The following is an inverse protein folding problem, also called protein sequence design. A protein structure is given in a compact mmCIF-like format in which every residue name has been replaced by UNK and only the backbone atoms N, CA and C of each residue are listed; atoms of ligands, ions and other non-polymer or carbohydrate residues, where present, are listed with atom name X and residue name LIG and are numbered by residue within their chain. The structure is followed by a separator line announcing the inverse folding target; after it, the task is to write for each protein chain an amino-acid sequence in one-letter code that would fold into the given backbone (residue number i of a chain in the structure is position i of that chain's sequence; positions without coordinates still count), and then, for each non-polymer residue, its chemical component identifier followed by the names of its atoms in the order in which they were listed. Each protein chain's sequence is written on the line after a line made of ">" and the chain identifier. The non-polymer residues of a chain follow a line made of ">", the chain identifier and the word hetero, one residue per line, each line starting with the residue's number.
data_IF_807087782542
#
_entry.id   IF_807087782542
#
_cell.length_a   1.000
_cell.length_b   1.000
_cell.length_c   1.000
_cell.angle_alpha   90.00
_cell.angle_beta   90.00
_cell.angle_gamma   90.00
#
_symmetry.space_group_name_H-M   'P 1'
#
loop_
_entity.id
_entity.type
_entity.pdbx_description
1 polymer ?
#
# COMPACT_ATOMS: atom_id res chain seq x y z
N UNK A 1 8.33 2.53 -11.47
CA UNK A 1 7.09 1.76 -10.71
C UNK A 1 6.00 3.66 -10.26
N UNK A 2 6.64 4.74 -10.07
CA UNK A 2 6.05 6.38 -9.69
C UNK A 2 5.20 6.47 -10.77
N UNK A 3 6.26 5.92 -12.22
CA UNK A 3 5.20 6.50 -13.33
C UNK A 3 3.87 6.03 -13.47
N UNK A 4 3.80 4.55 -12.89
CA UNK A 4 3.00 2.95 -12.54
C UNK A 4 1.80 3.83 -11.88
N UNK A 5 2.16 4.35 -10.98
CA UNK A 5 1.33 4.87 -9.41
C UNK A 5 0.28 6.08 -10.54
N UNK A 6 1.10 7.25 -10.98
CA UNK A 6 0.63 7.80 -11.62
C UNK A 6 -0.94 7.70 -12.50
N UNK A 7 -0.21 6.80 -13.29
CA UNK A 7 -0.96 6.32 -14.25
C UNK A 7 -2.59 5.70 -13.58
N UNK A 8 -2.44 4.67 -12.91
CA UNK A 8 -3.11 4.00 -12.00
C UNK A 8 -3.66 4.54 -10.94
N UNK A 9 -3.69 5.37 -10.39
CA UNK A 9 -4.07 6.26 -9.70
C UNK A 9 -5.63 6.60 -9.88
N UNK A 10 -5.65 7.41 -10.92
CA UNK A 10 -7.13 7.84 -11.57
C UNK A 10 -8.01 6.67 -11.61
N UNK A 11 -7.63 5.46 -11.65
CA UNK A 11 -8.68 4.15 -12.15
C UNK A 11 -9.09 3.44 -10.27
N UNK A 12 -8.14 4.11 -9.58
CA UNK A 12 -8.83 3.41 -8.19
C UNK A 12 -10.43 3.31 -8.00
N UNK A 13 -10.84 5.16 -8.66
CA UNK A 13 -12.38 5.17 -8.26
C UNK A 13 -12.12 6.30 -6.99
N UNK A 14 -13.56 6.30 -6.28
CA UNK A 14 -13.87 7.65 -5.61
C UNK A 14 -14.45 6.47 -3.96
N UNK A 15 -14.44 5.81 -3.86
CA UNK A 15 -14.36 5.26 -2.51
C UNK A 15 -13.26 4.93 -1.82
N UNK A 16 -13.56 3.68 -0.73
CA UNK A 16 -12.73 3.35 -0.06
C UNK A 16 -11.90 2.70 -0.66
N UNK A 17 -10.39 2.52 -0.94
CA UNK A 17 -9.40 2.00 -1.35
C UNK A 17 -8.02 2.01 -0.54
N UNK A 18 -7.30 1.03 -1.46
CA UNK A 18 -5.78 0.52 -0.70
C UNK A 18 -5.37 0.34 -2.46
N UNK A 19 -4.26 0.91 -2.79
CA UNK A 19 -3.42 0.48 -3.70
C UNK A 19 -1.78 0.27 -3.51
N UNK A 20 -1.38 -0.78 -4.28
CA UNK A 20 0.32 -1.07 -4.11
C UNK A 20 0.96 -0.87 -5.60
N UNK A 21 1.09 0.55 -6.07
CA UNK A 21 1.87 0.70 -7.03
C UNK A 21 3.17 -0.25 -7.34
N UNK A 22 3.75 -0.49 -6.36
CA UNK A 22 5.05 -1.26 -6.27
C UNK A 22 4.60 -2.94 -6.33
N UNK A 23 3.48 -3.74 -5.58
CA UNK A 23 3.24 -4.62 -5.21
C UNK A 23 2.97 -4.68 -7.40
N UNK A 24 1.73 -4.08 -8.04
CA UNK A 24 1.48 -4.64 -9.07
C UNK A 24 2.56 -4.42 -9.71
N UNK A 25 3.43 -3.36 -10.27
CA UNK A 25 4.40 -3.39 -10.82
C UNK A 25 5.62 -4.51 -10.77
N UNK A 26 5.96 -5.13 -9.22
CA UNK A 26 6.15 -6.00 -9.03
C UNK A 26 5.97 -7.43 -9.86
N UNK A 27 4.66 -7.80 -9.70
CA UNK A 27 4.25 -8.75 -10.78
C UNK A 27 3.95 -8.84 -11.99
N UNK A 28 3.50 -7.68 -12.46
CA UNK A 28 4.03 -7.47 -14.19
C UNK A 28 5.65 -7.39 -14.35
N UNK A 29 6.08 -7.32 -13.64
CA UNK A 29 7.87 -7.42 -13.80
C UNK A 29 8.08 -8.48 -13.82
N UNK A 30 7.94 -9.75 -13.09
CA UNK A 30 7.69 -11.24 -12.84
C UNK A 30 7.31 -11.72 -14.05
N UNK A 31 5.94 -11.15 -14.49
CA UNK A 31 5.43 -12.17 -15.42
C UNK A 31 6.13 -11.74 -16.95
N UNK A 32 6.65 -10.08 -16.94
CA UNK A 32 7.40 -9.62 -17.98
C UNK A 32 8.80 -10.72 -18.32
N UNK A 33 9.34 -11.21 -17.42
CA UNK A 33 10.35 -12.18 -17.46
C UNK A 33 9.88 -13.47 -18.43
N UNK A 34 8.71 -13.68 -18.16
CA UNK A 34 8.29 -14.79 -19.39
C UNK A 34 7.68 -14.70 -20.88
N UNK A 35 7.12 -13.41 -21.14
CA UNK A 35 7.16 -12.52 -22.62
C UNK A 35 8.24 -12.47 -23.06
N UNK A 36 7.43 -12.50 -24.24
CA UNK A 36 8.19 -12.83 -25.60
C UNK A 36 7.70 -11.76 -26.98
N UNK A 37 8.61 -11.03 -28.06
CA UNK A 37 7.81 -10.56 -28.91
C UNK A 37 6.93 -9.34 -28.46
N UNK A 38 5.92 -9.38 -29.04
CA UNK A 38 4.75 -7.78 -29.00
C UNK A 38 4.47 -8.24 -27.54
N UNK A 39 4.25 -9.01 -27.22
CA UNK A 39 3.51 -9.07 -25.65
C UNK A 39 4.86 -8.90 -24.62
N UNK A 40 6.23 -8.57 -24.72
CA UNK A 40 7.33 -8.14 -24.14
C UNK A 40 7.58 -7.07 -23.82
N UNK A 41 7.08 -6.12 -25.58
CA UNK A 41 7.53 -4.90 -25.88
C UNK A 41 6.23 -3.88 -24.95
N UNK A 42 4.80 -4.72 -25.11
CA UNK A 42 3.78 -3.94 -24.55
C UNK A 42 4.15 -3.61 -23.04
N UNK A 43 4.54 -5.00 -22.60
CA UNK A 43 5.05 -4.97 -20.74
C UNK A 43 5.76 -4.38 -20.45
N UNK A 44 7.42 -4.16 -21.02
CA UNK A 44 8.17 -3.39 -21.05
C UNK A 44 7.85 -1.88 -21.25
N UNK A 45 6.83 -1.31 -22.19
CA UNK A 45 6.68 0.06 -22.14
C UNK A 45 5.87 0.68 -20.81
N UNK A 46 4.82 -0.39 -20.05
CA UNK A 46 4.21 -0.09 -19.20
C UNK A 46 5.19 -0.16 -17.79
N UNK A 47 5.88 -1.28 -17.90
CA UNK A 47 6.74 -0.83 -17.12
C UNK A 47 7.90 0.19 -16.86
N UNK A 48 7.96 0.84 -17.82
CA UNK A 48 9.55 1.56 -18.12
C UNK A 48 10.75 0.95 -18.40
N UNK A 49 10.86 -0.39 -17.97
CA UNK A 49 12.31 -0.83 -17.94
C UNK A 49 12.03 -2.20 -18.92
N UNK A 50 13.48 -2.49 -19.52
CA UNK A 50 13.38 -3.94 -20.23
C UNK A 50 13.01 -5.56 -19.36
N UNK A 51 13.58 -6.11 -20.03
CA UNK A 51 13.27 -7.54 -19.30
C UNK A 51 14.08 -7.69 -18.54
N UNK A 52 15.56 -7.81 -18.46
CA UNK A 52 16.09 -8.08 -17.79
C UNK A 52 16.73 -6.98 -16.82
N UNK A 53 16.14 -6.22 -16.72
CA UNK A 53 15.80 -4.53 -15.45
C UNK A 53 14.94 -5.07 -14.60
N UNK A 54 13.95 -5.41 -15.20
CA UNK A 54 12.61 -6.21 -14.59
C UNK A 54 12.98 -7.11 -13.53
N UNK A 55 13.93 -8.19 -14.46
CA UNK A 55 13.91 -9.58 -13.56
C UNK A 55 15.00 -8.83 -12.15
N UNK A 56 15.65 -8.27 -11.90
CA UNK A 56 16.59 -8.04 -11.40
C UNK A 56 16.12 -6.67 -10.20
N UNK A 57 14.88 -5.70 -11.17
CA UNK A 57 14.22 -5.70 -10.01
C UNK A 57 13.42 -6.21 -8.82
N UNK A 58 12.63 -7.30 -9.37
CA UNK A 58 11.84 -8.16 -8.67
C UNK A 58 12.58 -9.10 -7.82
N UNK A 59 14.21 -9.70 -8.24
CA UNK A 59 14.87 -10.14 -7.24
C UNK A 59 15.45 -9.55 -6.08
N UNK A 60 15.35 -8.21 -6.46
CA UNK A 60 15.97 -6.97 -5.02
C UNK A 60 14.60 -6.15 -4.33
N UNK A 61 13.39 -6.14 -5.05
CA UNK A 61 12.60 -5.42 -4.59
C UNK A 61 11.94 -5.90 -3.04
N UNK A 62 12.26 -7.45 -2.82
CA UNK A 62 11.67 -8.02 -1.67
C UNK A 62 12.88 -7.50 -0.57
N UNK A 63 14.32 -7.21 -0.72
CA UNK A 63 15.35 -6.99 -0.01
C UNK A 63 14.89 -5.37 0.31
N UNK A 64 14.23 -4.74 -0.82
CA UNK A 64 14.84 -3.12 -0.64
C UNK A 64 13.32 -2.78 0.00
N UNK A 65 11.77 -4.14 0.35
CA UNK A 65 10.65 -3.44 1.13
C UNK A 65 10.68 -4.27 2.53
N UNK A 66 11.84 -5.21 2.70
CA UNK A 66 11.70 -5.93 4.23
C UNK A 66 12.77 -4.71 4.82
N UNK A 67 13.35 -3.99 4.23
CA UNK A 67 14.25 -3.26 4.80
C UNK A 67 13.60 -2.22 5.38
N UNK A 68 12.45 -1.65 4.81
CA UNK A 68 11.71 -0.91 5.56
C UNK A 68 11.33 -1.11 6.51
N UNK A 69 11.06 -2.20 7.19
CA UNK A 69 10.49 -2.62 8.30
C UNK A 69 9.07 -2.56 8.52
N UNK A 70 8.18 -1.95 7.67
CA UNK A 70 6.93 -1.56 7.49
C UNK A 70 6.15 -2.04 6.75
N UNK A 71 6.67 -3.01 5.74
CA UNK A 71 5.65 -3.82 4.67
C UNK A 71 5.87 -5.24 4.76
N UNK A 72 5.11 -6.18 4.74
CA UNK A 72 5.01 -7.49 3.78
C UNK A 72 4.73 -7.28 2.52
N UNK A 73 5.54 -7.91 1.26
CA UNK A 73 4.57 -7.93 0.67
C UNK A 73 5.18 -9.40 -0.50
N UNK A 74 4.05 -9.91 -1.39
CA UNK A 74 4.37 -11.34 -1.99
C UNK A 74 3.72 -10.89 -3.20
N UNK A 75 4.64 -11.50 -4.31
CA UNK A 75 3.63 -12.14 -5.27
C UNK A 75 4.00 -13.12 -5.37
N UNK A 76 2.58 -13.73 -6.20
CA UNK A 76 2.20 -14.66 -6.33
C UNK A 76 2.00 -15.19 -8.06
N UNK A 77 2.56 -16.46 -8.73
CA UNK A 77 1.86 -16.62 -9.93
C UNK A 77 1.56 -18.33 -9.68
N UNK A 78 0.53 -18.14 -10.18
CA UNK A 78 -0.12 -19.38 -10.19
C UNK A 78 -0.51 -19.93 -11.39
N UNK A 79 -0.27 -20.99 -12.02
CA UNK A 79 -0.56 -21.69 -13.54
C UNK A 79 -1.40 -23.04 -13.50
N UNK A 80 -2.24 -23.06 -14.73
CA UNK A 80 -2.46 -24.77 -15.17
C UNK A 80 -1.66 -25.33 -15.71
N UNK A 81 -1.01 -25.03 -16.24
CA UNK A 81 0.04 -25.36 -17.17
C UNK A 81 1.72 -25.61 -16.77
N UNK A 82 2.40 -26.38 -16.85
CA UNK A 82 3.24 -26.44 -16.34
C UNK A 82 4.49 -25.07 -16.89
N UNK A 83 5.55 -24.51 -15.55
CA UNK A 83 6.03 -23.21 -15.85
C UNK A 83 7.46 -23.94 -16.29
N UNK A 84 8.21 -23.22 -16.60
CA UNK A 84 9.85 -23.91 -17.20
C UNK A 84 10.75 -23.24 -15.86
N UNK A 85 11.15 -24.42 -15.42
CA UNK A 85 11.99 -24.06 -14.52
C UNK A 85 13.16 -23.21 -14.46
N UNK A 86 13.74 -22.68 -15.86
CA UNK A 86 14.11 -21.34 -16.03
C UNK A 86 13.83 -19.91 -15.65
N UNK A 87 12.88 -20.07 -16.05
CA UNK A 87 11.75 -18.98 -15.91
C UNK A 87 11.38 -18.62 -13.73
N UNK A 88 10.97 -19.70 -13.51
CA UNK A 88 10.69 -19.96 -11.69
C UNK A 88 12.29 -20.03 -11.34
N UNK A 89 13.12 -20.08 -11.55
CA UNK A 89 14.94 -20.14 -11.45
C UNK A 89 15.22 -18.72 -11.13
N UNK A 90 14.49 -17.71 -12.32
CA UNK A 90 15.08 -16.05 -12.33
C UNK A 90 14.39 -15.41 -11.56
N UNK A 91 13.18 -15.92 -10.10
CA UNK A 91 12.41 -15.36 -9.95
C UNK A 91 12.33 -15.75 -8.23
N UNK A 92 13.61 -15.41 -7.36
CA UNK A 92 13.58 -16.22 -6.27
C UNK A 92 12.88 -15.69 -5.25
N UNK A 93 12.01 -14.42 -5.20
CA UNK A 93 11.03 -13.94 -4.40
C UNK A 93 9.61 -13.85 -5.10
N UNK A 94 9.41 -14.47 -5.82
CA UNK A 94 8.11 -15.02 -6.45
C UNK A 94 7.34 -16.34 -5.84
N UNK A 95 6.67 -16.51 -5.19
CA UNK A 95 6.09 -18.03 -5.76
C UNK A 95 5.41 -18.02 -6.78
N UNK A 96 6.13 -18.92 -6.96
CA UNK A 96 5.30 -19.75 -8.48
C UNK A 96 4.74 -21.66 -8.27
N UNK A 97 3.32 -21.72 -8.73
CA UNK A 97 2.98 -22.56 -7.96
C UNK A 97 1.79 -23.49 -9.12
N UNK A 98 1.34 -24.81 -9.33
CA UNK A 98 0.06 -24.85 -9.72
C UNK A 98 -1.00 -24.40 -9.45
N UNK A 99 -2.36 -24.20 -10.42
CA UNK A 99 -3.55 -23.26 -10.08
C UNK A 99 -4.49 -24.43 -9.03
N UNK A 100 -3.70 -24.18 -7.73
CA UNK A 100 -4.88 -24.83 -6.55
C UNK A 100 -5.34 -24.02 -5.68
N UNK A 101 -6.77 -23.42 -5.92
CA UNK A 101 -7.20 -22.64 -4.67
C UNK A 101 -6.56 -22.89 -3.20
N UNK A 102 -6.53 -24.17 -2.58
CA UNK A 102 -6.44 -24.74 -1.30
C UNK A 102 -5.08 -23.87 -0.64
N UNK A 103 -3.54 -24.27 -2.04
CA UNK A 103 -2.36 -23.81 -2.04
C UNK A 103 -2.54 -21.99 -2.12
N UNK A 104 -3.35 -21.48 -2.52
CA UNK A 104 -3.28 -19.91 -3.38
C UNK A 104 -4.15 -19.40 -1.82
N UNK A 105 -4.96 -20.08 -1.40
CA UNK A 105 -5.74 -19.46 -0.26
C UNK A 105 -4.67 -19.44 1.23
N UNK A 106 -3.76 -20.96 1.07
CA UNK A 106 -3.05 -21.02 2.00
C UNK A 106 -1.50 -19.33 1.87
N UNK A 107 -1.51 -19.44 0.69
CA UNK A 107 -0.35 -18.24 0.64
C UNK A 107 -1.15 -16.91 0.75
N UNK A 108 -2.10 -16.77 0.01
CA UNK A 108 -2.59 -15.45 0.33
C UNK A 108 -2.76 -15.19 2.10
N UNK A 109 -3.32 -16.15 2.87
CA UNK A 109 -3.33 -15.85 4.76
C UNK A 109 -2.16 -15.65 5.05
N UNK A 110 -1.01 -16.64 4.35
CA UNK A 110 0.53 -16.56 5.08
C UNK A 110 1.07 -15.04 4.72
N UNK A 111 0.76 -14.47 3.40
CA UNK A 111 1.20 -13.13 2.82
C UNK A 111 1.08 -12.38 3.19
N UNK A 112 -0.60 -11.87 4.03
CA UNK A 112 -1.62 -11.18 5.07
C UNK A 112 -1.04 -11.56 6.25
N UNK A 113 -0.40 -12.52 7.20
CA UNK A 113 -0.58 -12.61 8.03
C UNK A 113 -2.09 -12.98 8.81
N UNK A 114 -2.91 -13.59 7.61
CA UNK A 114 -4.33 -14.04 8.49
C UNK A 114 -5.32 -12.57 8.15
N UNK A 115 -5.01 -11.67 7.96
CA UNK A 115 -6.20 -11.16 7.71
C UNK A 115 -6.50 -10.85 6.39
N UNK A 116 -6.84 -11.48 5.72
CA UNK A 116 -6.81 -12.12 4.40
C UNK A 116 -7.19 -14.02 4.46
N UNK A 117 -8.36 -14.16 4.53
CA UNK A 117 -8.51 -15.36 4.84
C UNK A 117 -8.67 -16.34 3.34
N UNK A 118 -8.20 -16.05 1.99
CA UNK A 118 -8.03 -16.71 0.86
C UNK A 118 -8.27 -15.38 -0.42
N UNK A 119 -7.89 -15.96 -1.19
CA UNK A 119 -7.77 -14.98 -2.67
C UNK A 119 -9.42 -14.88 -3.06
N UNK A 120 -10.17 -14.02 -2.88
CA UNK A 120 -11.39 -13.70 -3.38
C UNK A 120 -11.70 -14.21 -4.87
N UNK A 121 -11.33 -14.82 -5.25
CA UNK A 121 -11.39 -15.10 -6.84
C UNK A 121 -11.66 -16.23 -6.95
N UNK A 122 -13.10 -16.52 -8.15
CA UNK A 122 -13.53 -17.70 -8.85
C UNK A 122 -12.58 -18.42 -9.52
N UNK A 123 -11.50 -19.17 -9.14
CA UNK A 123 -10.62 -19.57 -9.94
C UNK A 123 -11.71 -20.95 -10.70
N UNK A 124 -12.42 -20.64 -11.98
CA UNK A 124 -12.63 -21.79 -12.88
C UNK A 124 -11.88 -22.24 -13.55
N UNK A 125 -11.59 -23.46 -14.43
CA UNK A 125 -11.34 -24.18 -14.80
C UNK A 125 -10.40 -23.57 -16.40
N UNK A 126 -10.92 -22.17 -16.94
CA UNK A 126 -11.15 -21.68 -17.48
C UNK A 126 -9.63 -19.81 -17.37
N UNK A 127 -9.31 -19.93 -16.09
CA UNK A 127 -8.38 -19.30 -15.64
C UNK A 127 -6.94 -20.29 -15.39
N UNK A 128 -6.30 -20.15 -17.09
CA UNK A 128 -4.88 -20.80 -16.57
C UNK A 128 -3.96 -19.97 -16.17
N UNK A 129 -3.58 -18.76 -16.32
CA UNK A 129 -2.70 -17.88 -15.34
C UNK A 129 -3.56 -16.81 -14.09
N UNK A 130 -3.18 -16.86 -12.81
CA UNK A 130 -3.51 -16.20 -12.09
C UNK A 130 -2.20 -15.27 -11.75
N UNK A 131 -2.10 -13.78 -11.76
CA UNK A 131 -0.81 -12.97 -10.75
C UNK A 131 -1.54 -12.23 -10.06
N UNK A 132 -1.13 -13.01 -8.62
CA UNK A 132 -1.38 -12.42 -7.28
C UNK A 132 -0.28 -11.36 -6.60
N UNK A 133 -1.12 -10.42 -5.92
CA UNK A 133 0.12 -9.27 -5.39
C UNK A 133 -0.82 -8.91 -4.06
N UNK A 134 -0.03 -9.35 -2.78
CA UNK A 134 -0.37 -9.09 -1.41
C UNK A 134 0.73 -7.92 -0.47
N UNK A 135 -0.08 -7.17 -0.40
CA UNK A 135 0.41 -6.00 0.53
C UNK A 135 0.16 -5.99 2.11
N UNK A 136 1.07 -6.18 2.94
CA UNK A 136 0.00 -5.40 4.34
C UNK A 136 1.04 -4.83 5.20
N UNK A 137 0.56 -3.36 4.93
CA UNK A 137 1.24 -2.59 5.90
C UNK A 137 1.22 -3.18 7.75
N UNK A 138 2.69 -2.89 7.73
CA UNK A 138 3.12 -3.52 9.38
C UNK A 138 4.45 -1.88 9.98
N UNK A 139 3.74 -1.22 9.74
CA UNK A 139 4.17 -0.17 10.18
C UNK A 139 4.68 0.33 11.35
N UNK A 140 5.36 0.62 12.71
CA UNK A 140 5.79 0.99 13.64
C UNK A 140 6.00 2.62 13.51
N UNK A 141 5.26 3.53 14.31
CA UNK A 141 5.46 4.86 14.41
C UNK A 141 6.76 5.19 15.28
N UNK A 142 7.76 6.28 14.36
CA UNK A 142 9.03 6.89 15.41
C UNK A 142 8.25 7.10 16.94
N UNK A 143 7.13 8.04 16.43
CA UNK A 143 6.41 8.74 16.97
C UNK A 143 5.14 8.33 17.65
N UNK A 144 4.98 7.29 18.61
CA UNK A 144 3.64 7.00 18.26
C UNK A 144 2.58 7.83 19.56
N UNK A 145 1.01 7.82 19.09
CA UNK A 145 0.13 8.38 19.61
C UNK A 145 0.12 7.97 20.97
N UNK A 146 -0.11 8.23 21.62
CA UNK A 146 -0.31 8.06 23.59
C UNK A 146 -2.22 7.73 22.82
N UNK A 147 -2.45 7.07 23.56
CA UNK A 147 -3.71 6.39 23.67
C UNK A 147 -4.65 7.02 24.37
N UNK A 148 -3.56 7.34 25.59
CA UNK A 148 -4.80 7.97 26.96
C UNK A 148 -5.28 9.62 26.12
N UNK A 149 -4.51 9.97 24.92
CA UNK A 149 -5.44 11.30 24.11
C UNK A 149 -6.17 10.69 22.90
N UNK A 150 -6.40 9.79 22.96
CA UNK A 150 -7.67 8.43 21.74
C UNK A 150 -9.10 9.11 22.35
N UNK A 151 -9.92 9.78 21.68
CA UNK A 151 -11.09 10.11 22.28
C UNK A 151 -11.88 10.35 20.95
N UNK A 152 -13.44 10.40 21.32
CA UNK A 152 -14.74 9.90 19.90
C UNK A 152 -14.53 11.69 19.18
N UNK A 153 -14.21 11.78 18.17
CA UNK A 153 -14.32 12.73 17.13
C UNK A 153 -15.22 13.04 16.07
N UNK A 154 -15.97 13.60 15.50
CA UNK A 154 -17.05 13.99 14.45
C UNK A 154 -16.24 13.58 12.91
N UNK A 155 -16.38 12.48 12.53
CA UNK A 155 -15.94 12.00 10.95
C UNK A 155 -17.36 12.59 9.88
N UNK A 156 -17.04 13.12 8.88
CA UNK A 156 -17.90 13.15 7.91
C UNK A 156 -17.56 12.66 6.43
N UNK A 157 -18.01 11.89 5.92
CA UNK A 157 -18.15 10.28 4.71
C UNK A 157 -18.20 11.51 4.15
N UNK A 158 -17.70 10.54 2.73
CA UNK A 158 -17.83 11.57 1.43
C UNK A 158 -19.12 11.40 0.61
N UNK A 159 -20.27 11.01 1.21
CA UNK A 159 -21.07 11.06 1.15
C UNK A 159 -22.27 12.05 2.06
N UNK A 160 -21.75 12.46 2.58
CA UNK A 160 -22.45 13.42 4.14
C UNK A 160 -22.64 13.05 5.51
N UNK A 161 -22.29 11.66 5.29
CA UNK A 161 -22.80 10.94 6.73
C UNK A 161 -21.64 11.07 7.69
N UNK A 162 -22.41 11.88 9.00
CA UNK A 162 -21.27 12.22 10.47
C UNK A 162 -21.09 11.34 11.09
N UNK A 163 -19.93 10.34 11.84
CA UNK A 163 -20.15 9.67 12.81
C UNK A 163 -19.15 10.08 13.86
N UNK A 164 -19.44 10.03 15.01
CA UNK A 164 -18.43 10.13 15.86
C UNK A 164 -17.04 8.65 15.90
N UNK A 165 -15.76 9.07 15.37
CA UNK A 165 -14.71 7.74 15.50
C UNK A 165 -13.77 8.09 16.62
N UNK A 166 -13.24 7.09 16.99
CA UNK A 166 -11.84 6.83 18.11
C UNK A 166 -10.94 7.91 16.82
N UNK A 167 -10.57 8.85 17.71
CA UNK A 167 -9.37 9.67 16.81
C UNK A 167 -8.41 9.96 18.34
N UNK A 168 -7.36 9.56 17.65
CA UNK A 168 -5.92 9.46 18.55
C UNK A 168 -5.36 11.67 18.17
N UNK A 169 -4.64 11.77 19.09
CA UNK A 169 -3.99 13.05 18.85
C UNK A 169 -2.76 13.09 19.59
N UNK A 170 -1.96 13.82 18.97
CA UNK A 170 -0.15 14.16 19.19
C UNK A 170 -0.31 15.20 18.68
N UNK A 171 0.87 16.17 19.29
CA UNK A 171 1.73 17.15 18.68
C UNK A 171 2.91 17.35 17.94
N UNK A 172 2.87 17.50 16.72
CA UNK A 172 4.16 17.49 15.67
C UNK A 172 5.27 18.34 15.64
N UNK A 173 6.31 18.75 15.73
CA UNK A 173 7.25 19.53 14.78
C UNK A 173 6.35 20.20 13.63
N UNK A 174 6.63 21.48 13.67
CA UNK A 174 5.62 22.08 12.22
C UNK A 174 6.64 21.34 10.39
N UNK A 175 7.88 21.49 11.24
CA UNK A 175 9.07 21.15 9.81
C UNK A 175 8.23 19.67 9.48
N UNK A 176 7.33 19.02 10.27
CA UNK A 176 6.54 17.74 9.80
C UNK A 176 6.01 17.77 8.59
N UNK A 177 4.65 18.75 8.33
CA UNK A 177 3.88 19.35 7.70
C UNK A 177 4.42 20.43 6.28
N UNK A 178 3.66 20.50 5.46
CA UNK A 178 3.50 21.36 4.34
C UNK A 178 2.03 21.68 3.95
N UNK A 179 1.92 22.57 3.44
CA UNK A 179 0.90 22.62 2.05
C UNK A 179 1.06 22.94 0.81
N UNK A 180 0.95 21.44 -0.32
CA UNK A 180 1.07 21.94 -1.35
C UNK A 180 0.27 23.33 -2.12
N UNK A 181 0.42 23.43 -3.58
CA UNK A 181 0.52 24.62 -4.66
C UNK A 181 -1.16 24.88 -4.37
N UNK A 182 -1.71 22.85 -4.89
CA UNK A 182 -3.65 22.64 -4.89
C UNK A 182 -3.88 22.91 -3.31
N UNK A 183 -3.47 23.27 -2.04
CA UNK A 183 -4.00 23.64 -1.17
C UNK A 183 -3.89 21.86 0.10
N UNK A 184 -3.50 21.10 -0.76
CA UNK A 184 -3.18 19.40 0.25
C UNK A 184 -2.21 19.95 1.00
N UNK A 185 -3.17 20.08 2.81
CA UNK A 185 -2.13 19.74 3.74
C UNK A 185 -1.84 18.44 3.99
N UNK A 186 0.01 17.87 4.39
CA UNK A 186 0.52 16.89 4.25
C UNK A 186 0.97 16.72 5.74
N UNK A 187 1.09 15.74 6.47
CA UNK A 187 1.84 15.48 7.30
C UNK A 187 2.70 14.00 6.95
N UNK A 188 4.31 14.23 7.67
CA UNK A 188 4.92 13.13 6.88
C UNK A 188 5.66 12.33 8.12
N UNK A 189 5.51 11.07 8.49
CA UNK A 189 5.60 10.35 10.06
C UNK A 189 6.57 9.47 9.48
N UNK A 190 7.49 9.33 10.54
CA UNK A 190 8.66 8.63 10.07
C UNK A 190 8.43 7.74 10.71
N UNK A 191 8.51 6.32 10.20
CA UNK A 191 8.09 4.30 10.91
C UNK A 191 9.64 4.18 11.85
N UNK A 192 9.29 3.47 12.81
CA UNK A 192 10.62 2.69 13.17
C UNK A 192 11.09 1.67 12.45
N UNK A 193 12.74 1.66 11.76
CA UNK A 193 12.92 1.18 11.48
C UNK A 193 14.26 -0.59 12.47
N UNK A 194 14.00 -1.69 12.29
CA UNK A 194 14.95 -2.82 13.26
C UNK A 194 16.13 -2.53 12.86
N UNK A 195 16.43 -2.29 11.47
CA UNK A 195 17.98 -1.58 10.83
C UNK A 195 18.33 0.06 11.19
N UNK A 196 19.36 0.20 12.43
CA UNK A 196 19.89 1.26 12.54
C UNK A 196 20.75 1.65 11.11
N UNK A 197 21.12 1.33 10.13
CA UNK A 197 21.72 1.36 9.03
C UNK A 197 21.16 1.95 8.16
N UNK A 198 19.39 2.00 8.43
CA UNK A 198 18.87 1.78 7.07
C UNK A 198 17.95 3.02 7.69
N UNK A 199 17.21 3.40 5.94
CA UNK A 199 16.05 4.64 6.28
C UNK A 199 14.73 4.25 6.50
N UNK A 200 14.34 4.63 7.69
CA UNK A 200 12.69 4.04 8.04
C UNK A 200 11.72 4.42 6.75
N UNK A 201 10.47 3.58 6.86
CA UNK A 201 9.85 3.89 5.83
C UNK A 201 8.82 5.62 6.40
N UNK A 202 8.04 5.86 5.62
CA UNK A 202 7.77 7.98 5.84
C UNK A 202 6.52 7.46 5.90
N UNK A 203 5.06 7.42 6.25
CA UNK A 203 3.55 7.58 6.16
C UNK A 203 3.56 9.36 5.99
N UNK A 204 2.73 9.64 4.57
CA UNK A 204 2.35 10.80 4.34
C UNK A 204 1.00 10.58 4.54
N UNK A 205 0.38 11.45 5.20
CA UNK A 205 -0.71 11.65 5.61
C UNK A 205 -1.50 12.76 4.83
N UNK A 206 -1.97 13.15 3.80
CA UNK A 206 -2.76 14.10 3.17
C UNK A 206 -4.29 14.28 2.97
N UNK A 207 -4.64 15.51 3.65
CA UNK A 207 -5.91 15.91 3.98
C UNK A 207 -6.51 17.49 2.66
N UNK A 208 -6.89 16.91 1.81
CA UNK A 208 -7.06 17.48 0.66
C UNK A 208 -8.37 18.69 1.11
N UNK A 209 -9.03 19.33 -0.05
CA UNK A 209 -10.04 20.22 -0.06
C UNK A 209 -11.21 19.41 -0.34
N UNK A 210 -12.54 19.58 0.33
CA UNK A 210 -13.38 18.95 0.21
C UNK A 210 -14.18 18.61 -0.60
N UNK A 211 -13.60 18.95 -1.85
CA UNK A 211 -14.32 17.98 -3.18
C UNK A 211 -13.12 17.88 -4.43
N UNK A 212 -11.65 17.55 -3.38
CA UNK A 212 -10.54 17.08 -4.28
C UNK A 212 -10.84 16.19 -4.47
N UNK A 213 -10.12 15.51 -5.48
CA UNK A 213 -10.03 14.11 -6.10
C UNK A 213 -9.24 13.43 -5.26
N UNK A 214 -9.32 11.95 -4.88
CA UNK A 214 -8.26 11.08 -4.24
C UNK A 214 -7.13 11.44 -5.39
N UNK A 215 -6.95 10.90 -6.25
CA UNK A 215 -5.99 11.16 -7.23
C UNK A 215 -4.96 12.38 -7.20
N UNK A 216 -5.40 13.29 -6.76
CA UNK A 216 -4.99 14.71 -6.85
C UNK A 216 -4.61 14.92 -5.44
N UNK A 217 -5.19 14.33 -4.13
CA UNK A 217 -4.89 14.41 -2.72
C UNK A 217 -3.41 13.56 -2.65
N UNK A 218 -3.84 11.75 -3.30
CA UNK A 218 -2.62 11.25 -2.97
C UNK A 218 -1.41 11.60 -4.03
N UNK A 219 -1.42 12.14 -5.05
CA UNK A 219 -0.25 12.55 -5.80
C UNK A 219 0.55 13.42 -5.23
N UNK A 220 0.06 14.59 -4.16
CA UNK A 220 0.34 15.36 -3.75
C UNK A 220 1.73 14.38 -2.15
N UNK A 221 1.15 13.42 -2.31
CA UNK A 221 2.21 12.69 -1.58
C UNK A 221 3.59 12.12 -1.67
N UNK A 222 4.23 12.17 -2.93
CA UNK A 222 5.26 11.92 -3.38
C UNK A 222 5.68 12.79 -4.28
N UNK A 223 4.74 14.28 -4.54
CA UNK A 223 5.27 15.53 -5.54
C UNK A 223 6.57 15.93 -5.14
N UNK A 224 7.37 16.19 -6.08
CA UNK A 224 8.96 17.10 -5.37
C UNK A 224 8.32 18.40 -4.22
N UNK A 225 9.85 18.48 -3.68
CA UNK A 225 9.02 19.57 -2.37
C UNK A 225 9.31 20.69 -3.36
N UNK A 226 10.07 21.35 -4.48
CA UNK A 226 9.11 22.13 -4.84
C UNK A 226 7.97 22.67 -4.86
N UNK A 227 7.96 24.61 -4.50
CA UNK A 227 6.68 24.56 -4.11
C UNK A 227 5.76 24.19 -2.85
N UNK A 228 6.20 23.06 -2.01
CA UNK A 228 5.55 23.05 -0.70
C UNK A 228 6.16 24.47 0.01
N UNK A 229 4.75 25.01 0.70
CA UNK A 229 4.51 25.85 1.59
C UNK A 229 4.99 25.39 2.71
N UNK A 230 5.80 25.78 3.59
CA UNK A 230 5.37 25.22 5.22
C UNK A 230 5.06 25.91 5.97
N UNK A 231 4.60 24.98 7.00
CA UNK A 231 3.34 25.48 8.08
C UNK A 231 3.70 26.87 9.05
N UNK A 232 3.12 27.75 9.01
CA UNK A 232 3.65 29.27 9.95
C UNK A 232 2.92 28.99 11.00
N UNK A 233 3.85 27.77 12.23
CA UNK A 233 3.70 27.64 13.32
C UNK A 233 5.21 26.90 13.53
N UNK A 234 4.98 26.46 15.15
CA UNK A 234 5.87 25.74 15.97
C UNK A 234 5.82 24.91 15.78
N UNK A 235 4.56 24.66 16.22
CA UNK A 235 4.14 23.16 16.21
C UNK A 235 2.63 22.95 15.17
N UNK A 236 2.55 21.50 15.00
CA UNK A 236 1.02 21.32 14.29
C UNK A 236 0.16 19.95 16.01
N UNK A 237 -0.63 20.42 16.00
CA UNK A 237 -1.63 19.28 16.70
C UNK A 237 -2.16 18.80 15.91
N UNK A 238 -2.39 17.58 15.83
CA UNK A 238 -3.00 16.44 14.34
C UNK A 238 -4.04 15.59 15.36
N UNK A 239 -5.20 15.58 14.75
CA UNK A 239 -6.30 14.47 14.96
C UNK A 239 -6.21 13.56 13.92
N UNK A 240 -6.40 12.39 13.74
CA UNK A 240 -5.99 11.34 12.80
C UNK A 240 -6.94 10.17 13.51
N UNK A 241 -8.45 10.13 12.78
CA UNK A 241 -8.80 8.50 13.06
C UNK A 241 -8.03 7.51 13.16
N UNK A 242 -8.67 6.49 13.85
CA UNK A 242 -7.93 4.99 13.99
C UNK A 242 -8.88 4.05 12.41
N UNK A 243 -8.16 3.39 11.77
CA UNK A 243 -9.10 2.79 10.66
C UNK A 243 -8.01 1.51 9.86
N UNK A 244 -9.18 0.84 9.79
CA UNK A 244 -8.27 0.01 8.99
C UNK A 244 -9.56 -0.34 7.25
N UNK A 245 -8.51 -0.16 6.62
CA UNK A 245 -8.51 -0.31 5.33
C UNK A 245 -8.12 -1.75 4.28
N UNK A 246 -9.12 -2.13 4.14
CA UNK A 246 -8.86 -3.35 2.77
C UNK A 246 -9.08 -3.59 1.95
N UNK A 247 -8.82 -3.17 0.48
CA UNK A 247 -8.99 -3.70 -0.60
C UNK A 247 -8.49 -4.76 -1.51
N UNK A 248 -9.27 -5.51 -2.02
CA UNK A 248 -9.35 -6.78 -3.00
C UNK A 248 -9.41 -6.17 -4.36
N UNK A 249 -8.73 -6.17 -5.62
CA UNK A 249 -8.75 -5.59 -6.56
C UNK A 249 -8.41 -6.28 -7.96
N UNK A 250 -9.40 -6.59 -8.30
CA UNK A 250 -8.84 -7.47 -10.26
C UNK A 250 -8.15 -6.01 -11.15
N UNK A 251 -7.49 -5.86 -11.02
CA UNK A 251 -6.57 -5.16 -12.20
C UNK A 251 -6.27 -5.43 -13.39
N UNK A 252 -6.84 -6.26 -13.42
CA UNK A 252 -6.69 -6.68 -14.95
C UNK A 252 -7.46 -6.59 -16.26
N UNK A 253 -8.29 -5.54 -16.18
CA UNK A 253 -8.82 -4.38 -16.79
C UNK A 253 -7.78 -3.32 -16.75
N UNK A 254 -6.71 -3.18 -15.55
CA UNK A 254 -6.17 -2.22 -15.66
C UNK A 254 -5.17 -2.15 -16.30
N UNK A 255 -4.57 -3.20 -16.30
CA UNK A 255 -3.61 -3.84 -17.23
C UNK A 255 -3.32 -3.48 -18.54
N UNK A 256 -4.96 -3.82 -18.97
CA UNK A 256 -5.04 -3.39 -20.93
C UNK A 256 -5.61 -1.86 -20.55
N UNK A 257 -5.82 -0.93 -19.99
CA UNK A 257 -5.54 0.12 -19.99
C UNK A 257 -4.54 0.82 -19.83
N UNK A 258 -3.70 0.35 -19.03
CA UNK A 258 -2.14 0.79 -19.21
C UNK A 258 -1.16 0.59 -20.09
N UNK A 259 -1.70 -0.31 -20.82
CA UNK A 259 -0.82 -0.58 -21.97
C UNK A 259 -0.18 -1.90 -22.49
N UNK A 260 -0.65 -2.79 -21.82
CA UNK A 260 -0.50 -4.06 -22.24
C UNK A 260 -1.58 -5.04 -22.61
N UNK A 261 -2.58 -4.98 -23.43
CA UNK A 261 -4.17 -5.72 -23.75
C UNK A 261 -3.32 -7.29 -24.47
N UNK A 262 -2.08 -7.12 -24.86
CA UNK A 262 -1.98 -8.29 -25.54
C UNK A 262 -1.57 -9.51 -24.79
N UNK A 263 -1.28 -9.39 -23.51
CA UNK A 263 -1.33 -10.01 -22.47
C UNK A 263 -2.22 -10.91 -21.85
N UNK A 264 -3.69 -10.33 -22.06
CA UNK A 264 -4.53 -10.83 -21.76
C UNK A 264 -6.00 -11.72 -22.89
N UNK A 265 -4.68 -12.03 -23.62
CA UNK A 265 -5.13 -12.57 -25.13
C UNK A 265 -4.78 -14.11 -25.49
N UNK A 266 -5.26 -14.30 -26.16
CA UNK A 266 -4.88 -16.02 -27.02
C UNK A 266 -3.55 -15.67 -27.93
N UNK A 267 -3.00 -14.34 -28.40
CA UNK A 267 -2.14 -13.57 -28.58
C UNK A 267 -0.70 -13.23 -27.96
N UNK A 268 -1.26 -13.80 -26.51
CA UNK A 268 -0.40 -13.24 -25.94
C UNK A 268 1.35 -14.31 -25.73
N UNK A 269 2.15 -14.03 -25.65
CA UNK A 269 3.74 -14.91 -26.18
C UNK A 269 4.10 -15.13 -24.91
N UNK A 270 3.63 -15.87 -23.83
CA UNK A 270 4.43 -16.51 -22.52
C UNK A 270 5.64 -17.67 -23.31
N UNK A 271 6.07 -17.52 -24.11
CA UNK A 271 6.65 -19.01 -24.16
C UNK A 271 7.85 -19.16 -23.45
N UNK A 272 8.16 -17.71 -22.94
CA UNK A 272 9.26 -18.16 -21.91
C UNK A 272 8.97 -18.52 -20.60
N UNK A 273 7.64 -18.77 -20.31
CA UNK A 273 6.64 -19.02 -18.70
C UNK A 273 6.76 -20.09 -18.85
N UNK A 274 6.31 -20.79 -19.72
CA UNK A 274 5.48 -22.17 -20.09
C UNK A 274 5.97 -22.83 -21.79
N UNK A 275 5.87 -23.89 -22.15
CA UNK A 275 6.29 -24.31 -23.11
C UNK A 275 4.13 -24.62 -24.07
N UNK A 276 3.64 -24.40 -23.08
CA UNK A 276 2.13 -24.53 -23.67
C UNK A 276 1.69 -23.09 -23.63
N UNK A 277 0.92 -22.75 -24.82
CA UNK A 277 0.53 -21.47 -24.98
C UNK A 277 -0.41 -20.72 -23.63
N UNK A 278 -0.53 -19.86 -23.25
CA UNK A 278 -1.29 -19.01 -22.04
C UNK A 278 -1.23 -17.36 -22.41
N UNK A 279 -2.36 -17.23 -21.35
CA UNK A 279 -2.33 -15.63 -21.24
C UNK A 279 -3.07 -15.23 -19.82
N UNK A 280 -2.68 -14.08 -19.91
CA UNK A 280 -3.05 -13.67 -17.81
C UNK A 280 -4.48 -13.54 -17.93
N UNK A 281 -5.15 -14.43 -17.55
CA UNK A 281 -6.62 -14.57 -17.28
C UNK A 281 -6.72 -13.43 -16.28
N UNK A 282 -6.14 -13.27 -14.83
CA UNK A 282 -6.25 -12.21 -13.97
C UNK A 282 -5.01 -11.65 -13.36
N UNK A 283 -5.20 -9.99 -12.85
CA UNK A 283 -4.37 -9.23 -11.74
C UNK A 283 -5.33 -9.36 -10.71
N UNK A 284 -4.93 -9.71 -9.42
CA UNK A 284 -5.55 -9.41 -8.54
C UNK A 284 -4.11 -8.85 -6.71
N UNK A 285 -4.84 -7.57 -6.68
CA UNK A 285 -3.83 -6.94 -5.60
C UNK A 285 -4.80 -7.13 -4.33
N UNK A 286 -4.54 -7.59 -3.35
CA UNK A 286 -4.71 -7.59 -1.95
C UNK A 286 -3.93 -6.81 -1.22
N UNK A 287 -4.87 -6.04 -0.81
CA UNK A 287 -3.68 -4.64 0.11
C UNK A 287 -4.77 -4.42 1.58
N UNK A 288 -4.04 -4.19 2.48
CA UNK A 288 -4.78 -4.04 3.76
C UNK A 288 -3.79 -3.08 4.53
N UNK A 289 -4.40 -1.89 5.45
CA UNK A 289 -3.94 -0.92 5.87
C UNK A 289 -4.88 -0.77 7.14
N UNK A 290 -3.99 -0.93 8.26
CA UNK A 290 -4.35 -0.55 9.49
C UNK A 290 -3.71 0.57 10.19
N UNK A 291 -4.28 1.68 10.91
CA UNK A 291 -3.46 2.79 11.34
C UNK A 291 -4.28 3.06 12.75
N UNK A 292 -3.41 2.73 13.73
CA UNK A 292 -3.60 2.66 15.45
C UNK A 292 -2.28 4.03 16.23
N UNK A 293 -2.66 3.51 17.53
CA UNK A 293 -1.50 4.54 18.37
C UNK A 293 -0.19 4.39 17.91
N UNK A 294 0.13 3.15 17.83
CA UNK A 294 1.70 2.36 18.24
C UNK A 294 2.19 2.33 16.42
N UNK A 295 1.47 2.39 15.30
CA UNK A 295 1.49 2.11 14.13
C UNK A 295 0.42 0.68 13.45
N UNK A 296 0.81 0.17 12.82
CA UNK A 296 0.26 -1.24 12.23
C UNK A 296 0.85 -2.71 13.43
N UNK A 297 -0.52 -3.44 14.03
CA UNK A 297 -0.20 -4.20 14.68
C UNK A 297 -0.43 -3.76 16.41
N UNK A 298 -1.15 -4.02 17.09
CA UNK A 298 -0.99 -3.65 18.71
C UNK A 298 -1.00 -4.97 19.41
N UNK A 299 -0.36 -4.91 20.71
CA UNK A 299 -0.50 -5.41 21.68
C UNK A 299 0.36 -4.91 23.00
N UNK A 300 0.16 -4.99 23.77
CA UNK A 300 0.80 -4.61 25.35
C UNK A 300 0.76 -3.07 25.99
N UNK A 301 0.08 -2.44 26.49
CA UNK A 301 -0.50 -1.06 27.20
C UNK A 301 1.64 -0.74 27.76
N UNK A 302 1.57 0.33 27.21
CA UNK A 302 2.80 1.00 28.39
C UNK A 302 2.52 2.48 27.97
N UNK A 303 2.00 3.51 28.92
CA UNK A 303 1.43 4.75 29.25
C UNK A 303 2.85 5.37 29.82
N UNK A 304 3.80 6.10 28.99
CA UNK A 304 4.78 7.00 29.61
C UNK A 304 4.22 8.66 29.89
N UNK A 305 3.78 8.84 31.37
CA UNK A 305 3.53 10.05 31.57
C UNK A 305 4.35 11.39 31.18
N UNK A 306 4.17 12.07 30.10
CA UNK A 306 5.16 13.24 29.75
C UNK A 306 5.02 14.55 30.90
N UNK A 307 5.76 14.96 31.68
CA UNK A 307 5.95 16.31 32.36
C UNK A 307 5.25 17.07 32.12
N UNK A 308 4.31 17.68 33.04
CA UNK A 308 3.57 19.09 33.07
C UNK A 308 4.98 20.00 33.51
N UNK A 309 4.98 21.24 32.31
CA UNK A 309 5.68 22.57 32.56
C UNK A 309 6.20 23.05 31.89
N UNK A 310 6.39 23.28 30.41
CA UNK A 310 6.07 23.94 29.12
C UNK A 310 6.14 25.09 28.98
N UNK A 311 6.06 25.90 29.11
CA UNK A 311 5.05 27.06 28.79
C UNK A 311 4.45 27.31 26.99
N UNK A 312 2.92 27.52 26.92
CA UNK A 312 2.40 26.39 25.52
C UNK A 312 2.82 27.21 24.51
N UNK A 313 3.34 26.73 23.38
CA UNK A 313 3.77 27.05 22.12
C UNK A 313 3.09 28.18 21.73
N UNK A 314 4.19 29.53 21.62
CA UNK A 314 3.17 31.01 20.48
C UNK A 314 2.49 30.70 19.72
N UNK A 315 3.13 29.79 18.81
CA UNK A 315 2.16 29.55 17.52
C UNK A 315 1.97 27.66 17.71
N UNK A 316 0.85 27.53 17.40
CA UNK A 316 0.23 26.24 17.04
C UNK A 316 -0.83 26.24 15.98
N UNK A 317 -0.37 25.11 15.20
CA UNK A 317 -1.52 25.38 14.20
C UNK A 317 -2.13 23.71 14.38
N UNK A 318 -3.40 23.95 13.87
CA UNK A 318 -4.21 22.04 13.68
C UNK A 318 -4.69 21.51 12.20
N UNK A 319 -4.38 20.10 12.70
CA UNK A 319 -4.52 19.79 11.13
C UNK A 319 -5.28 18.00 11.75
N UNK A 320 -7.16 18.08 11.30
CA UNK A 320 -7.64 17.38 11.43
C UNK A 320 -8.07 16.53 10.50
N UNK A 321 -7.90 15.63 10.57
CA UNK A 321 -8.45 14.26 9.41
C UNK A 321 -10.19 13.90 9.57
N UNK A 322 -11.11 14.76 9.65
CA UNK A 322 -12.00 14.64 9.88
C UNK A 322 -13.18 14.86 8.73
N UNK A 323 -12.46 14.20 7.74
CA UNK A 323 -13.03 13.99 6.46
C UNK A 323 -12.69 13.10 5.22
N UNK A 324 -12.60 13.36 4.11
CA UNK A 324 -11.77 11.99 3.07
C UNK A 324 -10.74 12.48 2.79
N UNK A 325 -9.58 11.33 3.61
CA UNK A 325 -8.25 11.89 3.12
C UNK A 325 -7.20 10.40 2.90
N UNK A 326 -6.28 10.79 2.34
CA UNK A 326 -4.86 9.80 1.72
C UNK A 326 -4.22 9.73 2.19
N UNK A 327 -3.54 8.45 2.81
CA UNK A 327 -2.18 8.36 2.91
C UNK A 327 -1.50 7.27 2.07
N UNK A 328 0.36 7.92 2.05
CA UNK A 328 1.03 6.88 1.15
C UNK A 328 1.80 6.51 2.46
N UNK A 329 2.29 5.42 2.09
CA UNK A 329 3.61 5.02 2.46
C UNK A 329 4.70 4.54 1.41
N UNK A 330 5.86 5.48 1.69
CA UNK A 330 6.73 5.68 0.95
C UNK A 330 7.82 4.96 1.56
N UNK A 331 8.97 4.43 0.50
CA UNK A 331 10.06 4.33 1.09
C UNK A 331 11.21 4.86 2.01
N UNK A 332 12.26 4.77 2.22
CA UNK A 332 12.81 5.50 3.62
C UNK A 332 13.72 6.97 2.43
N UNK A 333 13.51 7.14 1.55
CA UNK A 333 13.76 8.00 0.54
C UNK A 333 12.50 9.16 0.70
N UNK A 334 11.34 8.87 0.82
CA UNK A 334 10.40 9.46 0.57
C UNK A 334 10.15 9.98 -0.79
N UNK A 335 10.07 8.93 -1.84
CA UNK A 335 10.22 9.05 -3.38
C UNK A 335 9.05 8.06 -4.03
N UNK A 336 9.60 6.68 -3.35
CA UNK A 336 8.59 5.80 -4.02
C UNK A 336 7.46 5.54 -3.47
N UNK A 337 6.30 5.54 -4.00
CA UNK A 337 4.73 5.02 -3.44
C UNK A 337 5.10 3.53 -3.25
N UNK A 338 5.21 3.46 -1.68
CA UNK A 338 4.78 1.54 -2.20
C UNK A 338 3.28 0.87 -1.80
N UNK A 339 2.57 1.79 -1.03
CA UNK A 339 1.57 2.00 -0.95
C UNK A 339 0.68 3.47 -0.90
N UNK A 340 -0.79 3.00 -0.85
CA UNK A 340 -1.44 4.52 -1.24
C UNK A 340 -2.87 4.17 -0.40
N UNK A 341 -3.53 4.73 0.18
CA UNK A 341 -5.03 4.32 0.76
C UNK A 341 -5.76 5.54 0.84
N UNK A 342 -7.05 5.44 -0.04
CA UNK A 342 -7.69 6.55 0.39
C UNK A 342 -8.99 5.88 1.59
N UNK A 343 -9.45 7.01 2.64
CA UNK A 343 -10.17 6.77 3.33
C UNK A 343 -11.24 7.96 2.63
N UNK A 344 -12.50 7.36 2.11
CA UNK A 344 -13.61 8.10 1.88
C UNK A 344 -14.80 8.06 2.74
N UNK A 345 -15.52 6.69 3.14
CA UNK A 345 -16.02 6.42 4.39
C UNK A 345 -15.64 6.62 5.21
N UNK A 346 -16.92 6.24 6.30
CA UNK A 346 -16.58 6.47 7.78
C UNK A 346 -15.70 5.21 8.46
N UNK A 347 -14.32 5.72 8.83
CA UNK A 347 -13.66 5.13 9.34
C UNK A 347 -13.57 3.67 10.76
N UNK A 348 -13.15 2.51 10.01
CA UNK A 348 -13.60 1.31 11.06
C UNK A 348 -12.41 0.92 12.15
N UNK A 349 -12.72 0.94 13.37
CA UNK A 349 -11.84 0.51 14.03
C UNK A 349 -11.05 -0.60 14.20
N UNK A 350 -10.05 -0.86 14.05
CA UNK A 350 -9.03 -1.84 14.35
C UNK A 350 -9.27 -2.77 15.15
N UNK A 351 -9.78 -2.46 16.59
CA UNK A 351 -10.38 -3.50 17.55
C UNK A 351 -11.65 -4.15 17.62
N UNK A 352 -12.65 -3.88 16.43
CA UNK A 352 -13.98 -4.10 16.21
C UNK A 352 -13.87 -5.96 15.88
N UNK A 353 -12.93 -6.54 15.11
CA UNK A 353 -12.39 -7.77 14.37
C UNK A 353 -12.69 -8.35 15.72
N UNK A 354 -13.10 -9.64 16.02
CA UNK A 354 -13.43 -10.56 17.13
C UNK A 354 -11.46 -10.94 17.40
N UNK A 355 -10.86 -10.73 19.29
CA UNK A 355 -10.14 -10.80 19.25
C UNK A 355 -10.31 -12.52 19.79
N UNK A 356 -9.64 -13.49 18.94
CA UNK A 356 -9.11 -14.79 19.05
C UNK A 356 -8.01 -14.70 20.16
N UNK A 357 -8.02 -14.50 21.65
CA UNK A 357 -6.87 -14.60 22.93
C UNK A 357 -6.46 -15.93 22.33
N UNK A 358 -5.26 -15.64 21.37
CA UNK A 358 -4.72 -17.10 21.18
C UNK A 358 -3.64 -17.06 20.25
N UNK A 359 -2.40 -16.02 20.41
CA UNK A 359 -1.40 -16.05 19.69
C UNK A 359 -0.17 -15.02 20.38
N UNK A 360 0.81 -15.95 20.86
CA UNK A 360 1.75 -15.48 21.78
C UNK A 360 2.26 -14.39 20.44
N UNK A 361 2.37 -13.18 20.39
CA UNK A 361 3.92 -12.76 19.42
C UNK A 361 5.41 -13.25 19.57
N UNK A 362 5.83 -14.55 18.80
CA UNK A 362 7.05 -14.52 19.07
C UNK A 362 8.48 -13.60 18.48
N UNK A 363 8.44 -13.07 19.03
CA UNK A 363 9.87 -11.48 18.98
C UNK A 363 10.64 -12.48 18.14
#
# INVERSE_FOLDING_TARGET
>A
MRELAERWLPRAGHGDFVLSPVGLWTALAALSVGARGATAAELGRLLGVDRATAARAVAGIAATLDATGALRHATGIWSRVPLEPEYVAALPGVTCGPMDPVAVDAWVREATDGMVPGLPLDITDATPLVLADALVLKARWADPFPGSATRSRPFTAADGTTRAVPTMHRTFPATQSWTTPDGVRVLDLACVTPDPGQRPARVRLALGPRRARPADVLAATWAPAAGRTPVDADLVAVALPRLTLRTTRDATGDVAALGAPRALTDAAEFGGLSPVPLALSQVVQEAVVRVAERGVEAAAVTAVAMRFGAPPPDRLASLVFDRPFGLTVLDGSGTLPLFTAWQSGLPEDPGSGTEDDGDQDPW
#
